data_IF_240738738315
#
_entry.id   IF_240738738315
#
_cell.length_a   1.000
_cell.length_b   1.000
_cell.length_c   1.000
_cell.angle_alpha   90.00
_cell.angle_beta   90.00
_cell.angle_gamma   90.00
#
_symmetry.space_group_name_H-M   'P 1'
#
loop_
_entity.id
_entity.type
_entity.pdbx_description
1 polymer ?
#
# COMPACT_ATOMS: atom_id res chain seq x y z
N UNK A 1 -7.86 -2.27 -3.92
CA UNK A 1 -7.21 -2.68 -3.08
C UNK A 1 -6.09 -1.32 -2.74
N UNK A 2 -5.70 -0.95 -1.36
CA UNK A 2 -5.17 0.26 -1.33
C UNK A 2 -3.63 -0.14 -0.83
N UNK A 3 -2.62 0.54 -2.04
CA UNK A 3 -1.09 0.08 -2.04
C UNK A 3 -0.62 0.55 -0.46
N UNK A 4 -0.23 -0.44 -0.14
CA UNK A 4 0.73 -0.59 1.09
C UNK A 4 2.31 -0.14 1.21
N UNK A 5 2.78 0.42 1.99
CA UNK A 5 4.32 1.33 2.15
C UNK A 5 4.83 0.67 3.18
N UNK A 6 6.40 0.31 3.40
CA UNK A 6 6.95 -0.06 4.20
C UNK A 6 8.24 0.65 4.28
N UNK A 7 8.52 1.66 4.54
CA UNK A 7 9.88 2.38 4.63
C UNK A 7 11.12 1.88 6.36
N UNK A 8 11.93 1.76 5.55
CA UNK A 8 13.70 2.00 6.50
C UNK A 8 13.74 3.07 6.95
N UNK A 9 13.60 3.80 7.66
CA UNK A 9 14.05 5.42 8.26
C UNK A 9 15.66 5.44 8.10
N UNK A 10 15.88 6.71 7.56
CA UNK A 10 17.45 7.13 7.04
C UNK A 10 18.06 7.37 8.66
N UNK A 11 17.58 7.48 9.40
CA UNK A 11 17.90 7.95 11.10
C UNK A 11 17.89 6.65 12.10
N UNK A 12 17.01 5.41 11.45
CA UNK A 12 16.54 4.47 12.31
C UNK A 12 17.71 3.88 13.00
N UNK A 13 17.34 4.09 14.62
CA UNK A 13 18.12 3.13 15.76
C UNK A 13 18.65 1.85 15.45
N UNK A 14 18.21 0.89 14.63
CA UNK A 14 18.28 -0.15 13.95
C UNK A 14 18.01 -0.62 12.43
N UNK A 15 18.77 -0.34 11.99
CA UNK A 15 18.34 -0.17 10.37
C UNK A 15 18.61 -1.39 9.53
N UNK A 16 19.60 -2.88 10.72
CA UNK A 16 19.56 -3.70 10.32
C UNK A 16 18.50 -4.93 10.59
N UNK A 17 17.78 -4.43 11.85
CA UNK A 17 16.55 -5.10 12.56
C UNK A 17 15.00 -4.54 11.46
N UNK A 18 15.28 -3.30 10.97
CA UNK A 18 14.24 -2.77 10.06
C UNK A 18 14.15 -3.23 8.69
N UNK A 19 15.43 -3.75 8.40
CA UNK A 19 15.89 -4.55 6.92
C UNK A 19 15.61 -5.88 6.75
N UNK A 20 15.53 -6.99 8.09
CA UNK A 20 15.31 -7.70 8.44
C UNK A 20 13.86 -8.37 8.69
N UNK A 21 13.24 -7.01 8.98
CA UNK A 21 11.50 -7.05 9.14
C UNK A 21 10.93 -7.14 7.64
N UNK A 22 11.52 -5.98 7.19
CA UNK A 22 11.05 -5.70 5.26
C UNK A 22 11.34 -7.12 4.54
N UNK A 23 12.33 -7.94 4.94
CA UNK A 23 12.67 -8.68 3.72
C UNK A 23 11.32 -9.92 4.52
N UNK A 24 11.42 -10.37 6.07
CA UNK A 24 10.39 -11.42 6.39
C UNK A 24 8.89 -10.52 6.36
N UNK A 25 8.31 -9.29 5.60
CA UNK A 25 7.22 -9.07 5.34
C UNK A 25 6.88 -9.55 3.64
N UNK A 26 8.38 -9.53 2.77
CA UNK A 26 8.68 -10.02 1.39
C UNK A 26 8.53 -11.12 1.21
N UNK A 27 8.70 -12.08 2.02
CA UNK A 27 9.24 -13.43 2.44
C UNK A 27 7.60 -14.08 1.74
N UNK A 28 7.91 -15.50 1.68
CA UNK A 28 6.76 -16.31 1.45
C UNK A 28 5.77 -16.39 2.30
N UNK A 29 6.33 -16.52 3.37
CA UNK A 29 5.92 -16.82 5.19
C UNK A 29 5.22 -15.74 5.52
N UNK A 30 5.53 -14.25 4.97
CA UNK A 30 4.63 -12.90 5.94
C UNK A 30 3.93 -12.77 4.42
N UNK A 31 3.74 -13.27 3.17
CA UNK A 31 3.08 -12.64 2.36
C UNK A 31 1.89 -13.91 2.25
N UNK A 32 1.99 -15.38 2.71
CA UNK A 32 1.26 -16.27 2.96
C UNK A 32 0.43 -15.82 4.54
N UNK A 33 1.02 -15.28 4.98
CA UNK A 33 0.28 -14.74 6.73
C UNK A 33 -0.51 -13.56 6.42
N UNK A 34 -0.10 -12.54 5.54
CA UNK A 34 -0.48 -11.48 4.69
C UNK A 34 -1.97 -11.88 4.02
N UNK A 35 -1.94 -12.85 3.16
CA UNK A 35 -2.96 -13.70 2.49
C UNK A 35 -4.36 -14.21 3.33
N UNK A 36 -4.09 -14.99 4.17
CA UNK A 36 -4.71 -16.17 4.50
C UNK A 36 -5.31 -15.45 6.08
N UNK A 37 -4.78 -14.94 6.95
CA UNK A 37 -5.04 -14.29 8.15
C UNK A 37 -5.31 -13.24 8.42
N UNK A 38 -4.78 -12.16 7.41
CA UNK A 38 -5.10 -10.72 7.39
C UNK A 38 -5.99 -9.90 6.56
N UNK A 39 -6.47 -10.86 5.30
CA UNK A 39 -7.21 -10.56 4.70
C UNK A 39 -6.71 -9.23 3.63
N UNK A 40 -5.24 -8.98 3.54
CA UNK A 40 -4.73 -7.77 3.44
C UNK A 40 -4.38 -8.36 1.76
N UNK A 41 -4.21 -9.83 1.09
CA UNK A 41 -3.81 -10.13 0.41
C UNK A 41 -2.84 -9.76 -0.24
N UNK A 42 -1.56 -11.27 -1.05
CA UNK A 42 -0.40 -11.55 -1.06
C UNK A 42 -0.18 -10.51 -2.59
N UNK A 43 0.89 -9.92 -1.76
CA UNK A 43 1.82 -8.98 -3.13
C UNK A 43 2.71 -10.07 -4.49
N UNK A 44 2.77 -10.90 -4.15
CA UNK A 44 3.88 -12.17 -4.79
C UNK A 44 3.14 -12.97 -5.54
N UNK A 45 3.54 -13.24 -6.65
CA UNK A 45 2.83 -14.10 -7.71
C UNK A 45 3.08 -15.66 -7.83
N UNK A 46 3.80 -16.16 -6.63
CA UNK A 46 4.13 -17.25 -6.40
C UNK A 46 3.13 -17.98 -5.05
N UNK A 47 2.20 -17.14 -4.57
CA UNK A 47 1.13 -17.26 -3.96
C UNK A 47 0.18 -17.86 -4.41
N UNK A 48 -0.63 -18.96 -4.45
CA UNK A 48 -1.86 -19.54 -5.42
C UNK A 48 -3.06 -19.61 -4.16
N UNK A 49 -4.19 -19.20 -4.34
CA UNK A 49 -5.04 -19.61 -3.78
C UNK A 49 -6.62 -18.09 -4.13
N UNK A 50 -7.28 -18.10 -3.24
CA UNK A 50 -8.60 -17.22 -3.24
C UNK A 50 -7.93 -15.91 -2.73
N UNK A 51 -7.02 -15.64 -1.85
CA UNK A 51 -6.61 -14.63 -0.64
C UNK A 51 -5.26 -14.20 -0.81
N UNK A 52 -4.85 -14.45 -2.83
CA UNK A 52 -4.11 -13.84 -3.21
C UNK A 52 -4.07 -12.69 -4.17
N UNK A 53 -3.51 -11.73 -4.04
CA UNK A 53 -3.93 -10.25 -5.00
C UNK A 53 -3.92 -10.80 -6.23
N UNK A 54 -3.39 -11.87 -6.86
CA UNK A 54 -3.70 -12.64 -8.46
C UNK A 54 -5.04 -12.82 -8.28
N UNK A 55 -5.14 -13.66 -7.82
CA UNK A 55 -6.85 -13.96 -7.65
C UNK A 55 -8.10 -12.76 -7.35
N UNK A 56 -7.57 -11.99 -6.45
CA UNK A 56 -8.08 -10.72 -6.39
C UNK A 56 -8.23 -9.98 -7.72
N UNK A 57 -6.87 -9.82 -8.17
CA UNK A 57 -7.00 -8.69 -10.04
C UNK A 57 -8.37 -9.45 -10.45
N UNK A 58 -8.08 -10.97 -10.59
CA UNK A 58 -8.64 -11.75 -11.60
C UNK A 58 -10.07 -11.44 -11.48
N UNK A 59 -10.88 -11.34 -10.41
CA UNK A 59 -12.25 -11.14 -10.07
C UNK A 59 -12.89 -9.86 -10.02
N UNK A 60 -11.84 -8.75 -10.14
CA UNK A 60 -12.20 -7.57 -10.02
C UNK A 60 -12.01 -6.95 -11.61
N UNK A 61 -10.85 -7.31 -11.92
CA UNK A 61 -10.81 -7.15 -13.88
C UNK A 61 -10.39 -5.36 -13.89
N UNK A 62 -11.31 -4.80 -14.40
CA UNK A 62 -11.10 -3.34 -15.12
C UNK A 62 -11.50 -2.44 -13.92
N UNK A 63 -12.03 -3.12 -12.53
CA UNK A 63 -12.33 -2.74 -11.77
C UNK A 63 -11.14 -2.24 -10.64
N UNK A 64 -10.14 -2.92 -10.73
CA UNK A 64 -9.22 -2.40 -10.10
C UNK A 64 -8.10 -1.25 -10.85
N UNK A 65 -8.03 -0.46 -10.03
CA UNK A 65 -7.39 1.17 -10.09
C UNK A 65 -6.28 0.90 -8.75
N UNK A 66 -4.83 0.67 -9.34
CA UNK A 66 -3.97 0.15 -8.48
C UNK A 66 -2.91 1.76 -8.57
N UNK A 67 -2.57 1.94 -7.23
CA UNK A 67 -1.87 3.36 -7.18
C UNK A 67 -0.32 2.65 -6.91
N UNK A 68 -0.18 3.31 -8.35
CA UNK A 68 1.71 2.80 -8.77
C UNK A 68 2.39 3.66 -8.07
N UNK A 69 3.60 2.78 -7.37
CA UNK A 69 4.39 3.74 -6.81
C UNK A 69 5.29 3.92 -7.61
N UNK A 70 4.82 5.75 -7.86
CA UNK A 70 5.95 6.10 -9.26
C UNK A 70 6.32 7.93 -8.18
N UNK A 71 7.52 8.43 -8.98
CA UNK A 71 7.65 9.90 -8.56
C UNK A 71 5.95 10.92 -7.94
N UNK A 72 4.90 10.74 -8.92
CA UNK A 72 3.49 11.13 -9.00
C UNK A 72 3.42 11.43 -7.33
N UNK A 73 3.28 10.16 -7.07
CA UNK A 73 3.03 10.54 -5.72
C UNK A 73 3.44 11.50 -4.73
N UNK A 74 4.61 11.59 -4.65
CA UNK A 74 5.32 12.51 -3.81
C UNK A 74 4.81 14.16 -4.09
N UNK A 75 4.00 14.50 -5.71
CA UNK A 75 3.37 15.24 -5.95
C UNK A 75 1.89 15.49 -4.68
N UNK A 76 1.54 14.51 -4.48
CA UNK A 76 0.17 14.69 -3.01
C UNK A 76 0.66 14.76 -1.37
N UNK A 77 2.29 14.78 -1.36
CA UNK A 77 2.99 15.15 -0.51
C UNK A 77 3.30 16.85 -0.65
N UNK A 78 2.76 17.28 -1.74
CA UNK A 78 3.26 18.87 -1.97
C UNK A 78 2.25 19.49 -0.73
N UNK A 79 2.79 19.92 0.09
CA UNK A 79 1.90 20.84 1.49
C UNK A 79 1.03 22.21 1.20
N UNK A 80 1.16 22.96 -0.15
CA UNK A 80 0.28 23.35 -0.89
C UNK A 80 -0.60 22.56 -1.93
N UNK A 81 -0.56 21.78 -2.37
CA UNK A 81 -1.54 20.95 -3.41
C UNK A 81 -2.00 20.25 -2.29
N UNK A 82 -2.02 19.50 -1.28
CA UNK A 82 -2.41 18.98 -0.20
C UNK A 82 -3.28 19.88 0.35
N UNK A 83 -3.09 21.59 0.78
CA UNK A 83 -3.88 22.15 1.60
C UNK A 83 -5.51 22.30 0.97
N UNK A 84 -4.56 22.66 -0.77
CA UNK A 84 -6.26 23.75 -1.48
C UNK A 84 -6.74 21.90 -1.55
N UNK A 85 -6.30 20.84 -2.13
CA UNK A 85 -7.34 20.08 -2.21
C UNK A 85 -8.36 19.89 -0.73
N UNK A 86 -7.31 19.73 0.86
CA UNK A 86 -8.63 19.45 1.76
C UNK A 86 -9.92 20.65 2.07
N UNK A 87 -9.16 22.25 1.26
CA UNK A 87 -9.79 22.89 1.66
C UNK A 87 -11.27 22.73 0.91
N UNK A 88 -10.96 22.39 -0.65
CA UNK A 88 -12.45 21.82 -1.86
C UNK A 88 -12.74 21.33 -1.21
N UNK A 89 -12.32 19.91 -1.12
CA UNK A 89 -13.21 19.04 0.06
C UNK A 89 -13.76 20.02 1.39
N UNK A 90 -13.81 20.43 2.09
CA UNK A 90 -14.27 20.83 2.81
C UNK A 90 -15.20 21.61 2.41
N UNK A 91 -14.84 22.73 1.61
CA UNK A 91 -16.37 23.35 1.03
C UNK A 91 -17.47 22.77 0.20
N UNK A 92 -16.57 21.68 -0.40
CA UNK A 92 -18.09 20.54 -1.51
C UNK A 92 -18.48 19.94 -0.14
N UNK A 93 -18.44 19.59 0.98
CA UNK A 93 -18.94 18.82 2.02
C UNK A 93 -19.92 19.44 2.68
N UNK A 94 -19.74 21.27 2.99
CA UNK A 94 -20.97 22.32 3.26
C UNK A 94 -21.00 22.46 4.76
N UNK A 95 -19.59 21.96 5.13
CA UNK A 95 -19.90 22.02 6.56
C UNK A 95 -19.35 24.08 6.81
N UNK A 96 -20.84 24.23 6.93
CA UNK A 96 -20.89 25.43 7.53
C UNK A 96 -20.45 25.74 8.93
#
# INVERSE_FOLDING_TARGET
>A
MLSRLAFVAKNAKNPNAGKLWVDYLLSKRGQTITAEQAELYSIRTDITGKDSGVAFAKELGSAVKPIAVSTDLLAGLDSTKRLEFLKQWQSALGRK
#
